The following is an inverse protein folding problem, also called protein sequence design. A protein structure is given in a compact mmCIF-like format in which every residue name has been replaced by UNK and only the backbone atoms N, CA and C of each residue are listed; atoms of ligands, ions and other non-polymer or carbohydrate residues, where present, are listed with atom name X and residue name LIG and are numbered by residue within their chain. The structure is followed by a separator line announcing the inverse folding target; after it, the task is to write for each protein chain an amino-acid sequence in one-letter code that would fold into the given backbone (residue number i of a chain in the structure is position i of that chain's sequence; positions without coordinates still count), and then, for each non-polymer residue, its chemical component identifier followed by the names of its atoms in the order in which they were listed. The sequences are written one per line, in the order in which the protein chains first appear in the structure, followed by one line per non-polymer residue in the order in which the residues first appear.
data_IF_405490329990
#
_entry.id   IF_405490329990
#
_cell.length_a   1.000
_cell.length_b   1.000
_cell.length_c   1.000
_cell.angle_alpha   90.00
_cell.angle_beta   90.00
_cell.angle_gamma   90.00
#
_symmetry.space_group_name_H-M   'P 1'
#
loop_
_entity.id
_entity.type
_entity.pdbx_description
1 polymer ?
#
# COMPACT_ATOMS: atom_id res chain seq x y z
N UNK A 1 -28.84 12.11 -0.17
CA UNK A 1 -29.16 12.20 1.03
C UNK A 1 -27.92 12.33 2.04
N UNK A 2 -28.79 12.86 2.70
CA UNK A 2 -27.41 13.30 3.98
C UNK A 2 -27.77 12.56 5.12
N UNK A 3 -27.10 11.09 5.28
CA UNK A 3 -27.27 10.72 6.57
C UNK A 3 -26.60 11.99 7.85
N UNK A 4 -27.71 11.70 8.65
CA UNK A 4 -27.79 12.39 9.53
C UNK A 4 -26.43 11.48 10.63
N UNK A 5 -25.68 12.59 10.98
CA UNK A 5 -24.50 12.66 11.55
C UNK A 5 -25.05 12.33 12.79
N UNK A 6 -24.54 10.30 12.97
CA UNK A 6 -24.78 9.97 14.59
C UNK A 6 -24.15 10.25 15.35
N UNK A 7 -24.62 10.52 16.58
CA UNK A 7 -24.66 10.90 17.92
C UNK A 7 -23.67 9.90 18.79
N UNK A 8 -22.81 10.03 19.03
CA UNK A 8 -21.66 9.39 19.91
C UNK A 8 -22.09 8.54 21.06
N UNK A 9 -22.00 7.24 20.94
CA UNK A 9 -22.59 6.27 22.02
C UNK A 9 -22.20 6.59 22.93
N UNK A 10 -21.14 7.27 23.34
CA UNK A 10 -20.77 7.75 24.57
C UNK A 10 -21.71 8.95 25.30
N UNK A 11 -21.81 9.82 24.63
CA UNK A 11 -21.82 10.80 24.93
C UNK A 11 -23.34 11.57 24.23
N UNK A 12 -23.90 11.17 23.35
CA UNK A 12 -24.75 11.77 22.51
C UNK A 12 -24.60 12.84 21.82
N UNK A 13 -23.39 13.23 21.63
CA UNK A 13 -22.88 14.70 20.98
C UNK A 13 -22.64 14.33 19.27
N UNK A 14 -23.21 14.58 18.26
CA UNK A 14 -22.92 14.67 16.45
C UNK A 14 -21.71 15.18 16.99
N UNK A 15 -21.14 15.98 17.32
CA UNK A 15 -19.85 17.15 17.26
C UNK A 15 -18.60 16.54 17.82
N UNK A 16 -18.74 15.28 18.73
CA UNK A 16 -17.99 14.64 19.55
C UNK A 16 -16.58 14.65 19.09
N UNK A 17 -15.38 15.55 19.93
CA UNK A 17 -13.74 15.42 19.33
C UNK A 17 -13.62 13.75 19.42
N UNK A 18 -14.19 12.74 19.58
CA UNK A 18 -13.96 11.57 19.37
C UNK A 18 -14.42 10.84 18.07
N UNK A 19 -14.93 11.68 17.16
CA UNK A 19 -15.33 11.73 15.89
C UNK A 19 -14.31 12.32 15.49
N UNK A 20 -12.82 11.46 14.85
CA UNK A 20 -11.64 11.89 14.03
C UNK A 20 -12.32 12.45 12.93
N UNK A 21 -11.66 14.11 12.95
CA UNK A 21 -12.13 14.80 11.84
C UNK A 21 -10.99 14.15 10.58
N UNK A 22 -11.61 13.94 9.46
CA UNK A 22 -11.05 13.85 7.74
C UNK A 22 -11.83 12.39 7.01
N UNK A 23 -12.32 11.46 7.95
CA UNK A 23 -12.74 10.36 7.54
C UNK A 23 -14.74 10.85 7.06
N UNK A 24 -14.62 11.17 6.21
CA UNK A 24 -15.87 11.21 5.61
C UNK A 24 -16.66 10.22 4.84
N UNK A 25 -16.30 8.69 5.30
CA UNK A 25 -17.01 7.57 4.61
C UNK A 25 -18.35 7.33 5.01
N UNK A 26 -19.64 7.90 3.93
CA UNK A 26 -20.85 7.71 3.96
C UNK A 26 -21.02 6.25 4.43
N UNK A 27 -21.20 5.89 5.44
CA UNK A 27 -22.06 4.38 5.90
C UNK A 27 -23.29 4.27 5.25
N UNK A 28 -23.42 2.72 5.01
CA UNK A 28 -24.47 2.17 4.70
C UNK A 28 -25.38 2.05 6.25
N UNK A 29 -26.62 1.94 5.89
CA UNK A 29 -27.88 2.19 7.22
C UNK A 29 -27.37 0.81 7.65
N UNK A 30 -27.53 -0.02 6.62
CA UNK A 30 -27.46 -1.37 7.53
C UNK A 30 -25.87 -2.23 8.23
N UNK A 31 -26.33 -3.41 8.53
CA UNK A 31 -24.94 -4.37 9.22
C UNK A 31 -24.52 -4.22 8.24
N UNK A 32 -23.21 -4.03 8.39
CA UNK A 32 -21.86 -4.18 7.48
C UNK A 32 -20.90 -5.67 8.87
N UNK A 33 -20.38 -5.90 7.36
CA UNK A 33 -19.50 -7.10 7.91
C UNK A 33 -18.25 -6.62 6.86
N UNK A 34 -17.35 -6.72 8.03
CA UNK A 34 -15.74 -6.36 7.36
C UNK A 34 -14.84 -6.95 7.69
N UNK A 35 -14.19 -7.38 6.18
CA UNK A 35 -13.08 -8.32 6.04
C UNK A 35 -12.04 -8.06 5.60
N UNK A 36 -11.23 -8.42 6.79
CA UNK A 36 -9.60 -6.79 6.36
C UNK A 36 -8.62 -8.16 6.63
N UNK A 37 -7.65 -8.06 6.09
CA UNK A 37 -6.44 -8.63 6.45
C UNK A 37 -5.22 -7.98 7.13
N UNK A 38 -5.23 -6.66 6.45
CA UNK A 38 -3.79 -5.79 7.32
C UNK A 38 -4.54 -5.01 8.19
N UNK A 39 -4.07 -4.38 9.16
CA UNK A 39 -4.46 -3.70 9.88
C UNK A 39 -3.11 -2.76 9.91
N UNK A 40 -3.21 -1.86 8.98
CA UNK A 40 -2.49 -1.11 8.47
C UNK A 40 -2.68 0.45 9.41
N UNK A 41 -2.28 1.61 9.30
CA UNK A 41 -2.91 2.43 10.39
C UNK A 41 -3.67 3.09 9.84
N UNK A 42 -3.69 3.10 8.44
CA UNK A 42 -5.20 3.91 7.84
C UNK A 42 -6.42 3.21 7.79
N UNK A 43 -6.23 1.83 7.78
CA UNK A 43 -7.51 0.37 7.74
C UNK A 43 -7.92 0.31 9.51
N UNK A 44 -6.88 0.66 9.97
CA UNK A 44 -7.09 0.46 11.47
C UNK A 44 -7.86 2.02 11.94
N UNK A 45 -7.64 3.36 11.42
CA UNK A 45 -8.39 4.56 11.49
C UNK A 45 -9.44 4.26 10.59
N UNK A 46 -9.48 3.97 10.29
CA UNK A 46 -10.84 3.55 9.26
C UNK A 46 -12.15 2.85 10.08
N UNK A 47 -11.65 1.61 10.32
CA UNK A 47 -12.44 0.75 11.13
C UNK A 47 -12.93 1.59 12.65
N UNK A 48 -11.79 1.91 13.03
CA UNK A 48 -12.07 2.83 14.27
C UNK A 48 -12.90 3.75 14.85
N UNK A 49 -13.18 4.44 13.23
CA UNK A 49 -14.41 5.36 13.25
C UNK A 49 -15.50 4.88 12.58
N UNK A 50 -15.76 4.02 12.03
CA UNK A 50 -16.81 3.56 11.01
C UNK A 50 -17.46 2.37 11.94
N UNK A 51 -16.81 1.44 12.39
CA UNK A 51 -17.65 0.44 13.24
C UNK A 51 -18.29 0.82 13.93
N UNK A 52 -19.59 -0.19 14.27
CA UNK A 52 -20.90 0.35 15.08
C UNK A 52 -20.69 -1.31 15.33
N UNK A 53 -21.76 -1.23 17.07
CA UNK A 53 -21.66 -2.23 18.09
C UNK A 53 -22.33 -3.37 16.97
N UNK A 54 -23.04 -3.49 15.79
CA UNK A 54 -24.28 -4.33 15.16
C UNK A 54 -22.85 -5.00 14.27
N UNK A 55 -22.35 -4.21 13.99
CA UNK A 55 -21.02 -4.71 12.98
C UNK A 55 -20.19 -5.55 12.98
N UNK A 56 -19.88 -6.37 12.31
CA UNK A 56 -19.19 -7.91 12.20
C UNK A 56 -17.61 -7.69 11.80
N UNK A 57 -16.50 -7.57 12.73
CA UNK A 57 -15.25 -7.58 12.16
C UNK A 57 -14.17 -8.89 11.79
N UNK A 58 -14.40 -9.54 10.46
CA UNK A 58 -13.84 -10.84 10.57
C UNK A 58 -12.51 -11.32 10.25
N UNK A 59 -11.60 -11.37 10.90
CA UNK A 59 -10.11 -11.05 10.50
C UNK A 59 -9.29 -12.60 10.42
N UNK A 60 -8.64 -12.85 9.77
CA UNK A 60 -8.20 -13.99 9.31
C UNK A 60 -7.61 -14.97 10.65
N UNK A 61 -6.49 -14.31 11.10
CA UNK A 61 -5.57 -15.16 12.36
C UNK A 61 -4.90 -13.83 12.82
N UNK A 62 -4.23 -14.36 14.61
CA UNK A 62 -3.25 -13.50 15.11
C UNK A 62 -2.05 -14.52 15.05
N UNK A 63 -0.81 -13.59 14.50
CA UNK A 63 0.26 -14.72 14.95
C UNK A 63 1.41 -13.30 15.56
N UNK A 64 1.42 -14.05 16.86
CA UNK A 64 2.04 -12.85 17.79
C UNK A 64 3.65 -12.71 16.91
N UNK A 65 4.09 -11.57 17.22
CA UNK A 65 5.32 -11.20 16.53
C UNK A 65 5.49 -10.64 15.11
N UNK A 66 4.28 -11.36 14.42
CA UNK A 66 4.45 -10.77 13.16
C UNK A 66 3.94 -9.14 13.08
N UNK A 67 4.86 -8.55 11.46
CA UNK A 67 4.37 -7.00 11.47
C UNK A 67 2.88 -7.08 11.54
N UNK A 68 2.63 -5.59 11.88
CA UNK A 68 1.39 -4.94 12.03
C UNK A 68 0.03 -5.75 11.16
N UNK A 69 0.63 -6.36 10.09
CA UNK A 69 -0.21 -7.30 9.27
C UNK A 69 -1.69 -7.77 10.26
N UNK A 70 -1.49 -8.33 11.19
CA UNK A 70 -1.88 -9.14 12.15
C UNK A 70 -2.54 -8.58 13.58
N UNK A 71 -1.72 -6.99 13.78
CA UNK A 71 -2.04 -6.26 14.58
C UNK A 71 -3.09 -5.93 15.35
N UNK A 72 -4.46 -5.89 14.69
CA UNK A 72 -5.71 -5.67 14.93
C UNK A 72 -6.03 -5.83 16.53
N UNK A 73 -6.60 -4.65 17.28
CA UNK A 73 -6.50 -4.21 18.23
C UNK A 73 -7.72 -5.45 18.42
N UNK A 74 -7.73 -6.57 19.85
CA UNK A 74 -8.73 -7.12 20.44
C UNK A 74 -9.97 -7.35 21.25
N UNK A 75 -10.04 -6.05 20.13
CA UNK A 75 -11.86 -5.84 21.07
C UNK A 75 -13.05 -5.73 19.42
N UNK A 76 -13.87 -6.46 19.77
CA UNK A 76 -14.74 -6.18 19.08
C UNK A 76 -15.04 -7.17 17.69
N UNK A 77 -14.05 -8.30 17.54
CA UNK A 77 -13.86 -9.15 16.47
C UNK A 77 -13.84 -10.21 16.56
N UNK A 78 -13.98 -11.15 15.36
CA UNK A 78 -14.04 -12.58 15.16
C UNK A 78 -12.69 -12.81 14.71
N UNK A 79 -11.80 -14.10 15.08
CA UNK A 79 -11.15 -14.97 13.67
C UNK A 79 -11.65 -15.95 13.39
N UNK A 80 -11.58 -15.73 12.02
CA UNK A 80 -12.30 -16.37 11.03
C UNK A 80 -11.61 -17.33 10.29
N UNK A 81 -10.18 -17.62 10.44
CA UNK A 81 -9.63 -18.37 9.79
C UNK A 81 -8.04 -19.13 10.20
N UNK A 82 -7.82 -18.78 11.79
CA UNK A 82 -6.99 -19.20 12.40
C UNK A 82 -6.44 -20.56 11.59
N UNK A 83 -6.58 -21.16 11.39
CA UNK A 83 -5.51 -22.57 10.64
C UNK A 83 -5.01 -22.20 8.90
N UNK A 84 -6.03 -21.43 8.39
CA UNK A 84 -5.44 -21.03 7.24
C UNK A 84 -4.72 -19.80 7.09
N UNK A 85 -4.82 -19.07 8.05
CA UNK A 85 -3.99 -18.32 8.70
C UNK A 85 -2.07 -18.66 9.25
N UNK A 86 -2.09 -19.68 9.89
CA UNK A 86 -1.18 -20.44 10.09
C UNK A 86 -0.59 -21.41 9.15
N UNK A 87 -1.30 -21.86 7.94
CA UNK A 87 -0.88 -22.55 7.13
C UNK A 87 -0.12 -21.95 6.01
N UNK A 88 -1.19 -20.24 5.79
CA UNK A 88 -0.32 -19.45 4.87
C UNK A 88 1.53 -19.08 5.26
N UNK A 89 1.08 -18.33 6.63
CA UNK A 89 2.51 -18.06 7.05
C UNK A 89 3.73 -19.28 6.97
N UNK A 90 3.12 -20.80 7.39
CA UNK A 90 4.30 -21.70 7.15
C UNK A 90 5.01 -21.87 5.87
N UNK A 91 3.50 -21.65 4.98
CA UNK A 91 4.06 -22.22 3.47
C UNK A 91 5.03 -21.34 3.05
N UNK A 92 4.73 -19.61 3.39
CA UNK A 92 5.29 -18.62 3.03
C UNK A 92 6.91 -18.82 3.17
N UNK A 93 6.54 -18.66 4.41
CA UNK A 93 8.32 -19.36 4.84
C UNK A 93 9.32 -20.53 4.06
N UNK A 94 8.21 -21.46 3.78
CA UNK A 94 8.94 -22.49 2.93
C UNK A 94 9.59 -21.90 1.93
N UNK A 95 8.99 -20.91 0.97
CA UNK A 95 9.25 -20.80 -0.27
C UNK A 95 9.78 -19.30 -0.13
N UNK A 96 10.07 -18.88 0.70
CA UNK A 96 10.98 -17.37 1.29
C UNK A 96 11.71 -17.10 0.27
N UNK A 97 12.56 -17.72 -0.16
CA UNK A 97 14.10 -17.67 -0.93
C UNK A 97 13.54 -18.19 -2.60
N UNK A 98 11.96 -18.90 -2.98
CA UNK A 98 11.87 -19.31 -4.42
C UNK A 98 11.87 -18.03 -4.89
N UNK A 99 11.21 -18.07 -6.73
CA UNK A 99 11.19 -16.97 -7.41
C UNK A 99 10.13 -16.56 -7.16
N UNK A 100 9.70 -14.94 -7.40
CA UNK A 100 8.41 -14.35 -7.07
C UNK A 100 7.52 -14.89 -7.97
N UNK A 101 7.19 -15.90 -8.43
CA UNK A 101 5.85 -16.31 -9.50
C UNK A 101 5.43 -17.88 -8.76
N UNK A 102 6.00 -18.45 -7.99
CA UNK A 102 6.21 -19.57 -6.68
C UNK A 102 5.63 -18.47 -5.26
N UNK A 103 5.97 -17.79 -5.32
CA UNK A 103 6.01 -17.05 -3.95
C UNK A 103 4.31 -16.55 -3.81
N UNK A 104 3.96 -15.93 -5.29
CA UNK A 104 2.64 -15.18 -5.63
C UNK A 104 1.64 -16.27 -5.38
N UNK A 105 2.02 -17.11 -6.37
CA UNK A 105 0.80 -18.57 -6.83
C UNK A 105 0.60 -18.88 -5.46
N UNK A 106 1.91 -19.15 -4.30
CA UNK A 106 1.38 -19.61 -2.75
C UNK A 106 0.29 -18.81 -2.03
N UNK A 107 0.57 -17.56 -2.31
CA UNK A 107 -0.11 -16.54 -1.51
C UNK A 107 -1.53 -16.58 -2.22
N UNK A 108 -1.72 -16.30 -3.69
CA UNK A 108 -3.11 -16.76 -4.23
C UNK A 108 -3.91 -17.81 -3.72
N UNK A 109 -3.15 -18.85 -3.22
CA UNK A 109 -4.02 -20.05 -3.05
C UNK A 109 -3.95 -20.43 -1.81
N UNK A 110 -3.76 -19.58 -0.85
CA UNK A 110 -3.96 -19.20 0.87
C UNK A 110 -4.48 -18.64 0.71
N UNK A 111 -5.06 -17.28 -0.10
CA UNK A 111 -5.92 -16.11 0.21
C UNK A 111 -7.31 -16.88 0.06
N UNK A 112 -7.11 -18.09 -1.36
CA UNK A 112 -8.74 -18.93 -1.82
C UNK A 112 -8.80 -19.39 -0.52
N UNK A 113 -7.91 -19.53 0.47
CA UNK A 113 -8.59 -20.97 1.59
C UNK A 113 -9.60 -19.88 2.85
N UNK A 114 -8.59 -18.59 2.99
CA UNK A 114 -8.76 -17.68 3.73
C UNK A 114 -10.06 -17.24 3.51
N UNK A 115 -10.46 -17.23 2.63
CA UNK A 115 -11.45 -16.11 2.00
C UNK A 115 -12.75 -16.80 2.08
N UNK A 116 -12.10 -18.83 1.63
CA UNK A 116 -14.04 -19.59 1.73
C UNK A 116 -14.11 -19.49 3.07
N UNK A 117 -12.98 -19.81 4.66
CA UNK A 117 -13.18 -19.53 5.77
C UNK A 117 -14.05 -18.27 5.99
N UNK A 118 -13.74 -17.15 5.52
CA UNK A 118 -14.22 -16.10 6.01
C UNK A 118 -16.14 -16.18 5.56
N UNK A 119 -15.82 -16.27 4.41
CA UNK A 119 -17.09 -16.52 3.91
C UNK A 119 -18.24 -16.89 4.47
N UNK A 120 -17.94 -18.36 4.80
CA UNK A 120 -18.84 -18.91 6.23
C UNK A 120 -18.83 -18.44 6.96
N UNK A 121 -18.24 -17.14 7.90
CA UNK A 121 -18.55 -16.64 8.90
C UNK A 121 -19.26 -15.45 8.97
N UNK A 122 -19.79 -14.89 7.78
CA UNK A 122 -20.37 -13.85 7.41
C UNK A 122 -21.66 -14.26 7.99
N UNK A 123 -22.21 -12.92 8.97
CA UNK A 123 -23.47 -13.14 9.10
C UNK A 123 -24.56 -12.83 7.92
N UNK A 124 -25.61 -13.75 8.03
CA UNK A 124 -26.31 -13.26 7.16
C UNK A 124 -27.40 -12.06 6.87
N UNK A 125 -27.19 -11.82 8.26
CA UNK A 125 -27.89 -10.08 8.25
C UNK A 125 -27.00 -9.06 7.47
N UNK A 126 -25.54 -9.57 7.61
CA UNK A 126 -25.28 -8.24 6.73
C UNK A 126 -25.48 -8.32 5.33
N UNK A 127 -26.03 -7.29 5.57
CA UNK A 127 -26.20 -6.74 3.84
C UNK A 127 -24.99 -5.66 3.18
N UNK A 128 -24.26 -5.28 3.57
CA UNK A 128 -23.15 -4.65 3.21
C UNK A 128 -21.31 -5.44 3.56
N UNK A 129 -20.76 -5.69 2.55
CA UNK A 129 -19.37 -6.20 3.10
C UNK A 129 -18.51 -4.88 2.76
N UNK A 130 -17.54 -5.07 3.66
CA UNK A 130 -15.89 -4.25 3.57
C UNK A 130 -15.07 -5.30 2.85
N UNK A 131 -14.80 -5.10 1.67
CA UNK A 131 -13.68 -6.27 1.72
C UNK A 131 -12.26 -5.61 1.73
N UNK A 132 -11.00 -6.97 1.75
CA UNK A 132 -9.93 -6.62 1.42
C UNK A 132 -9.70 -6.84 -0.17
N UNK A 133 -9.08 -6.29 -1.40
CA UNK A 133 -8.83 -6.07 -2.19
C UNK A 133 -8.62 -8.20 -2.71
N UNK A 134 -7.48 -8.57 -1.75
CA UNK A 134 -7.00 -9.85 -2.39
C UNK A 134 -7.53 -11.37 -2.00
N UNK A 135 -9.21 -10.73 -1.18
CA UNK A 135 -9.85 -11.59 -1.01
C UNK A 135 -11.29 -11.55 -1.93
N UNK A 136 -11.47 -10.62 -2.61
CA UNK A 136 -12.32 -10.19 -3.44
C UNK A 136 -12.87 -11.16 -4.24
N UNK A 137 -11.97 -11.85 -5.30
CA UNK A 137 -12.29 -12.78 -6.35
C UNK A 137 -13.25 -14.07 -5.41
N UNK A 138 -12.32 -14.63 -4.56
CA UNK A 138 -12.35 -15.77 -3.79
C UNK A 138 -14.04 -15.65 -2.82
N UNK A 139 -14.07 -14.51 -2.18
CA UNK A 139 -15.18 -14.33 -1.83
C UNK A 139 -16.80 -14.55 -3.02
N UNK A 140 -16.29 -13.95 -3.95
CA UNK A 140 -17.45 -14.32 -4.83
C UNK A 140 -17.72 -15.33 -5.58
N UNK A 141 -16.53 -16.76 -5.57
CA UNK A 141 -16.29 -17.75 -5.97
C UNK A 141 -17.21 -18.15 -4.62
N UNK A 142 -16.80 -17.94 -3.83
CA UNK A 142 -17.53 -18.83 -2.39
C UNK A 142 -19.14 -18.15 -2.78
N UNK A 143 -19.43 -17.31 -3.59
CA UNK A 143 -21.16 -17.13 -3.05
C UNK A 143 -21.40 -16.19 -2.35
N UNK A 144 -20.31 -15.24 -1.14
CA UNK A 144 -20.57 -14.32 -0.57
C UNK A 144 -21.18 -12.85 -0.63
N UNK A 145 -20.38 -12.35 -1.92
CA UNK A 145 -21.04 -10.88 -2.68
C UNK A 145 -22.61 -11.54 -3.38
N UNK A 146 -22.82 -12.69 -3.19
CA UNK A 146 -24.59 -12.56 -3.67
C UNK A 146 -25.46 -11.77 -3.20
N UNK A 147 -26.39 -10.92 -3.59
CA UNK A 147 -27.28 -10.68 -3.08
C UNK A 147 -26.98 -9.13 -1.90
N UNK A 148 -25.57 -8.86 -2.36
CA UNK A 148 -25.12 -7.88 -1.06
C UNK A 148 -24.24 -6.98 -1.73
N UNK A 149 -24.67 -5.33 -1.34
CA UNK A 149 -23.58 -4.47 -1.79
C UNK A 149 -22.14 -4.55 -1.09
N UNK A 150 -21.17 -3.96 -1.22
CA UNK A 150 -19.75 -4.19 -1.24
C UNK A 150 -19.03 -2.86 -1.26
N UNK A 151 -17.97 -2.67 -0.63
CA UNK A 151 -17.00 -1.60 -0.65
C UNK A 151 -15.45 -2.58 -0.56
N UNK A 152 -14.53 -2.26 -1.83
CA UNK A 152 -13.20 -2.68 -1.57
C UNK A 152 -12.24 -2.14 -0.74
N UNK A 153 -11.61 -2.49 -0.02
CA UNK A 153 -10.19 -1.87 0.50
C UNK A 153 -8.99 -2.08 -0.20
N UNK A 154 -8.45 -1.03 -1.32
CA UNK A 154 -7.27 -1.73 -1.58
C UNK A 154 -6.02 -0.95 -1.35
N UNK A 155 -5.24 -1.96 -1.30
CA UNK A 155 -3.80 -1.64 -0.64
C UNK A 155 -2.33 -1.57 -1.87
N UNK A 156 -3.09 -2.72 -3.14
CA UNK A 156 -2.42 -2.62 -4.75
C UNK A 156 -3.19 -2.45 -5.82
N UNK A 157 -2.28 -1.96 -6.50
CA UNK A 157 -3.12 -1.73 -7.66
C UNK A 157 -3.99 -3.19 -8.45
N UNK A 158 -4.92 -2.93 -8.72
CA UNK A 158 -5.21 -4.35 -9.69
C UNK A 158 -4.38 -4.83 -10.28
N UNK A 159 -5.12 -6.38 -10.84
CA UNK A 159 -4.14 -7.14 -11.67
C UNK A 159 -3.59 -6.80 -12.74
N UNK A 160 -4.65 -6.33 -13.60
CA UNK A 160 -4.60 -5.73 -14.96
C UNK A 160 -3.96 -4.50 -15.10
N UNK A 161 -3.82 -3.60 -14.44
CA UNK A 161 -2.62 -2.32 -14.20
C UNK A 161 -1.28 -2.83 -13.78
N UNK A 162 -1.02 -3.28 -12.82
CA UNK A 162 0.39 -4.43 -12.42
C UNK A 162 1.07 -4.75 -13.95
N UNK A 163 -0.19 -5.54 -14.88
CA UNK A 163 0.05 -6.24 -15.82
C UNK A 163 0.65 -5.44 -16.52
N UNK A 164 0.11 -4.09 -17.18
CA UNK A 164 0.23 -3.05 -18.31
C UNK A 164 1.58 -2.42 -17.53
N UNK A 165 1.48 -1.95 -16.52
CA UNK A 165 2.81 -1.54 -15.80
C UNK A 165 4.02 -2.14 -16.07
N UNK A 166 3.95 -3.77 -15.71
CA UNK A 166 5.42 -4.36 -16.23
C UNK A 166 5.55 -4.56 -17.41
N UNK A 167 4.51 -4.44 -18.44
CA UNK A 167 4.82 -4.89 -19.86
C UNK A 167 5.30 -3.54 -20.35
N UNK A 168 4.78 -2.40 -20.32
CA UNK A 168 5.37 -1.30 -20.20
C UNK A 168 7.10 -0.99 -19.78
N UNK A 169 7.54 -1.76 -18.61
CA UNK A 169 8.40 -1.73 -18.10
C UNK A 169 9.64 -2.48 -18.75
N UNK A 170 8.53 -4.12 -19.31
CA UNK A 170 9.48 -4.97 -19.52
C UNK A 170 9.69 -4.61 -21.75
N UNK A 171 8.92 -3.35 -21.91
CA UNK A 171 9.36 -2.64 -23.36
C UNK A 171 10.45 -1.97 -23.00
N UNK A 172 10.81 -1.17 -21.92
CA UNK A 172 11.73 -0.43 -22.42
C UNK A 172 13.33 -1.08 -21.55
N UNK A 173 13.04 -1.78 -21.13
CA UNK A 173 14.30 -2.87 -20.22
C UNK A 173 14.92 -3.99 -20.84
N UNK A 174 13.65 -4.54 -21.91
CA UNK A 174 13.88 -5.83 -22.23
C UNK A 174 13.32 -6.95 -21.15
N UNK A 175 13.46 -8.75 -21.12
CA UNK A 175 13.07 -9.26 -20.04
C UNK A 175 13.95 -9.20 -18.79
N UNK A 176 13.24 -9.59 -17.30
CA UNK A 176 14.01 -10.09 -16.55
C UNK A 176 12.93 -10.70 -15.63
N UNK A 177 14.34 -11.19 -14.65
CA UNK A 177 13.29 -11.95 -13.82
C UNK A 177 12.30 -11.05 -12.99
N UNK A 178 12.58 -10.30 -12.08
CA UNK A 178 11.77 -9.08 -11.25
C UNK A 178 10.36 -8.65 -12.53
N UNK A 179 10.73 -8.70 -13.55
CA UNK A 179 9.48 -8.28 -14.48
C UNK A 179 8.60 -9.25 -14.74
N UNK A 180 9.10 -10.37 -15.42
CA UNK A 180 8.48 -11.74 -16.14
C UNK A 180 7.74 -12.11 -14.50
N UNK A 181 8.02 -11.97 -12.97
CA UNK A 181 7.66 -12.76 -11.59
C UNK A 181 6.02 -12.38 -11.66
N UNK A 182 5.91 -11.53 -11.96
CA UNK A 182 4.39 -10.94 -11.51
C UNK A 182 3.29 -10.81 -12.58
N UNK A 183 3.03 -11.97 -12.75
CA UNK A 183 1.80 -12.26 -13.66
C UNK A 183 0.84 -13.54 -12.79
N UNK A 184 -0.54 -12.42 -12.70
CA UNK A 184 -1.51 -13.45 -12.44
C UNK A 184 -2.28 -13.73 -13.86
N UNK A 185 -3.01 -15.26 -13.23
CA UNK A 185 -3.88 -15.70 -14.47
C UNK A 185 -4.85 -14.72 -15.29
N UNK A 186 -4.99 -15.06 -16.33
CA UNK A 186 -6.29 -14.27 -17.35
C UNK A 186 -7.43 -13.92 -16.91
N UNK A 187 -7.90 -15.18 -16.27
CA UNK A 187 -8.99 -15.66 -15.18
C UNK A 187 -9.51 -14.71 -14.11
N UNK A 188 -8.01 -14.73 -13.81
CA UNK A 188 -8.12 -14.14 -12.46
C UNK A 188 -8.35 -12.32 -12.32
N UNK A 189 -7.82 -11.90 -13.49
CA UNK A 189 -7.47 -10.43 -13.69
C UNK A 189 -8.87 -9.90 -14.24
N UNK A 190 -9.55 -10.95 -15.19
CA UNK A 190 -10.73 -10.36 -15.72
C UNK A 190 -12.00 -10.87 -14.15
N UNK A 191 -11.84 -11.38 -13.66
CA UNK A 191 -13.14 -11.20 -12.04
C UNK A 191 -12.79 -10.56 -11.48
N UNK A 192 -11.39 -9.81 -11.39
CA UNK A 192 -10.70 -9.03 -10.33
C UNK A 192 -11.47 -7.52 -11.03
N UNK A 193 -11.36 -7.72 -12.13
CA UNK A 193 -11.88 -6.36 -12.97
C UNK A 193 -13.40 -6.20 -12.79
N UNK A 194 -14.27 -7.76 -13.19
CA UNK A 194 -15.29 -7.43 -13.28
C UNK A 194 -16.05 -7.16 -11.71
N UNK A 195 -15.28 -7.68 -10.46
CA UNK A 195 -15.63 -7.22 -9.09
C UNK A 195 -15.64 -5.97 -8.78
N UNK A 196 -14.16 -5.24 -9.31
CA UNK A 196 -14.18 -3.86 -9.01
C UNK A 196 -14.87 -2.58 -9.81
N UNK A 197 -14.96 -3.18 -10.75
CA UNK A 197 -16.35 -2.47 -11.96
C UNK A 197 -17.91 -2.49 -10.46
N UNK A 198 -17.98 -3.37 -10.44
CA UNK A 198 -19.48 -3.96 -9.36
C UNK A 198 -18.93 -3.22 -8.01
N UNK A 199 -18.39 -3.17 -7.40
CA UNK A 199 -18.09 -1.99 -5.90
C UNK A 199 -18.74 -1.15 -5.74
N UNK A 200 -19.38 -0.93 -4.91
CA UNK A 200 -20.21 0.62 -4.41
C UNK A 200 -19.18 1.67 -4.72
N UNK A 201 -18.03 1.72 -3.64
CA UNK A 201 -16.35 2.23 -3.54
C UNK A 201 -15.13 1.51 -3.35
N UNK A 202 -14.23 2.38 -3.79
CA UNK A 202 -12.99 1.51 -4.08
C UNK A 202 -12.43 2.19 -2.51
N UNK A 203 -11.79 2.07 -1.46
CA UNK A 203 -11.49 2.64 -0.43
C UNK A 203 -10.03 2.63 -0.26
N UNK A 204 -9.00 3.82 -0.14
CA UNK A 204 -7.04 3.42 -0.54
C UNK A 204 -6.63 4.64 -0.12
N UNK A 205 -5.78 4.70 0.32
CA UNK A 205 -4.51 5.84 0.78
C UNK A 205 -3.48 6.15 0.07
N UNK A 206 -3.90 5.33 -1.32
CA UNK A 206 -2.94 5.34 -2.34
C UNK A 206 -3.61 6.11 -3.51
N UNK A 207 -2.72 7.03 -4.37
CA UNK A 207 -3.37 8.00 -5.11
C UNK A 207 -3.77 7.27 -6.30
N UNK A 208 -2.32 7.31 -6.80
CA UNK A 208 -1.88 6.39 -7.97
C UNK A 208 -3.37 5.38 -8.43
N UNK A 209 -3.95 4.81 -7.38
CA UNK A 209 -5.24 3.34 -7.18
C UNK A 209 -6.29 4.23 -7.61
N UNK A 210 -6.26 5.69 -6.56
CA UNK A 210 -7.55 6.48 -6.22
C UNK A 210 -7.85 6.90 -8.22
N UNK A 211 -6.68 7.33 -8.56
CA UNK A 211 -6.99 7.46 -10.19
C UNK A 211 -7.40 6.90 -10.59
N UNK A 212 -7.51 5.61 -10.99
CA UNK A 212 -8.04 4.64 -11.88
C UNK A 212 -9.82 4.17 -11.44
N UNK A 213 -10.09 5.04 -10.76
CA UNK A 213 -11.26 4.84 -10.16
C UNK A 213 -12.15 6.07 -9.87
N UNK A 214 -11.84 7.35 -10.86
CA UNK A 214 -12.80 8.43 -11.27
C UNK A 214 -14.16 8.18 -10.26
N UNK A 215 -14.52 9.48 -9.29
CA UNK A 215 -16.00 9.11 -8.43
C UNK A 215 -16.25 8.22 -7.63
N UNK A 216 -15.94 7.17 -7.62
CA UNK A 216 -15.58 5.88 -6.61
C UNK A 216 -14.70 5.69 -6.21
N UNK A 217 -13.55 6.42 -5.95
CA UNK A 217 -12.66 6.16 -5.14
C UNK A 217 -12.72 6.97 -3.76
N UNK A 218 -12.50 6.44 -2.37
CA UNK A 218 -12.60 7.18 -1.52
C UNK A 218 -11.34 7.11 -0.53
N UNK A 219 -10.78 7.82 -1.15
CA UNK A 219 -9.42 8.49 -0.49
C UNK A 219 -9.37 8.64 1.65
N UNK A 220 -8.40 7.62 1.53
CA UNK A 220 -7.77 7.39 3.43
C UNK A 220 -6.52 8.55 2.80
N UNK A 221 -6.17 9.12 4.61
CA UNK A 221 -5.11 9.95 4.60
C UNK A 221 -3.75 8.89 4.91
N UNK A 222 -3.08 9.17 4.12
CA UNK A 222 -1.84 8.11 4.77
C UNK A 222 -1.41 8.33 6.27
N UNK A 223 -1.34 7.26 6.93
CA UNK A 223 -0.39 7.56 8.02
C UNK A 223 0.97 8.34 8.22
N UNK A 224 1.52 9.35 8.41
CA UNK A 224 2.61 10.16 8.66
C UNK A 224 3.45 9.43 9.80
N UNK A 225 4.63 8.86 10.18
CA UNK A 225 5.50 8.85 11.10
C UNK A 225 5.68 10.55 11.50
N UNK A 226 6.04 10.61 13.15
CA UNK A 226 6.53 11.46 13.63
C UNK A 226 7.58 12.00 13.14
N UNK A 227 8.07 13.70 12.41
CA UNK A 227 9.28 13.91 12.23
C UNK A 227 10.21 13.67 13.18
N UNK A 228 11.49 13.37 12.61
CA UNK A 228 12.85 13.01 13.46
C UNK A 228 14.29 14.22 13.63
N UNK A 229 13.89 15.15 12.40
CA UNK A 229 14.72 15.79 12.32
C UNK A 229 16.66 14.88 11.84
N UNK A 230 16.38 14.26 11.01
CA UNK A 230 17.21 14.35 10.28
C UNK A 230 18.76 15.20 9.99
N UNK A 231 19.84 14.80 9.99
CA UNK A 231 20.97 15.70 10.04
C UNK A 231 20.93 15.86 8.59
N UNK A 232 20.87 17.31 8.15
CA UNK A 232 21.26 17.74 6.84
C UNK A 232 22.59 16.94 6.03
N UNK A 233 21.51 17.21 4.51
CA UNK A 233 23.09 16.75 3.61
C UNK A 233 22.63 16.75 2.28
N UNK A 234 23.60 16.69 1.07
CA UNK A 234 23.51 16.12 -0.16
C UNK A 234 22.90 15.15 -0.69
N UNK A 235 23.79 14.04 -0.44
CA UNK A 235 23.38 13.13 -1.00
C UNK A 235 21.97 12.61 -1.29
N UNK A 236 22.66 11.68 -2.50
CA UNK A 236 20.85 11.01 -3.11
C UNK A 236 21.21 9.51 -2.80
N UNK A 237 19.75 9.05 -2.39
CA UNK A 237 19.30 8.11 -1.98
C UNK A 237 18.22 7.55 -3.50
N UNK A 238 18.92 5.96 -3.68
CA UNK A 238 17.57 5.36 -3.93
C UNK A 238 16.73 4.59 -2.71
N UNK A 239 15.43 4.03 -3.35
CA UNK A 239 14.94 3.26 -2.34
C UNK A 239 14.55 1.72 -2.89
N UNK A 240 14.78 0.92 -2.36
CA UNK A 240 14.63 -0.62 -2.68
C UNK A 240 15.33 -0.94 -3.02
N UNK A 241 15.40 -3.02 -3.26
CA UNK A 241 15.76 -3.66 -3.66
C UNK A 241 16.30 -3.19 -5.09
N UNK A 242 17.61 -3.29 -4.92
CA UNK A 242 18.38 -3.26 -6.76
C UNK A 242 17.36 -4.33 -7.28
N UNK A 243 16.37 -4.19 -8.28
CA UNK A 243 15.44 -5.27 -9.44
C UNK A 243 15.16 -4.38 -10.65
N UNK A 244 14.73 -4.57 -11.53
CA UNK A 244 14.65 -4.50 -12.53
C UNK A 244 13.47 -3.54 -12.59
N UNK A 245 12.38 -3.83 -11.66
CA UNK A 245 10.96 -3.23 -11.29
C UNK A 245 11.09 -1.93 -10.41
N UNK A 246 12.16 -2.11 -9.86
CA UNK A 246 12.62 -0.47 -9.32
C UNK A 246 13.35 0.37 -9.67
N UNK A 247 13.77 0.40 -11.07
CA UNK A 247 13.95 0.86 -12.60
C UNK A 247 15.53 1.76 -11.92
N UNK A 248 16.39 0.95 -11.32
CA UNK A 248 17.62 1.61 -11.32
C UNK A 248 18.23 2.14 -12.34
N UNK A 249 17.90 1.58 -13.34
CA UNK A 249 18.56 2.26 -14.93
C UNK A 249 17.84 3.68 -14.93
N UNK A 250 16.49 3.95 -14.15
CA UNK A 250 16.62 5.31 -14.63
C UNK A 250 17.31 6.12 -13.27
N UNK A 251 17.26 5.99 -12.30
CA UNK A 251 18.73 6.58 -10.86
C UNK A 251 19.95 6.59 -11.78
N UNK A 252 20.31 5.35 -12.07
CA UNK A 252 21.55 5.59 -12.67
C UNK A 252 21.77 6.25 -14.31
N UNK A 253 21.16 6.72 -14.86
CA UNK A 253 20.61 7.80 -16.02
C UNK A 253 20.72 9.39 -15.15
N UNK A 254 19.78 9.31 -14.49
CA UNK A 254 20.03 10.62 -13.64
C UNK A 254 20.96 11.09 -12.64
N UNK A 255 21.79 10.27 -12.14
CA UNK A 255 23.28 10.53 -11.69
C UNK A 255 24.13 10.31 -12.47
N UNK A 256 24.47 9.81 -13.25
CA UNK A 256 25.72 10.02 -14.10
C UNK A 256 26.14 11.14 -14.20
N UNK A 257 27.44 11.56 -14.01
CA UNK A 257 28.75 12.39 -13.83
C UNK A 257 28.07 13.22 -12.27
N UNK A 258 27.86 12.66 -11.53
CA UNK A 258 28.27 13.12 -10.10
C UNK A 258 29.31 12.92 -9.70
N UNK A 259 29.63 13.94 -8.95
CA UNK A 259 31.38 13.61 -8.17
C UNK A 259 30.79 12.21 -6.84
N UNK A 260 29.58 12.41 -6.16
CA UNK A 260 29.14 11.24 -5.18
C UNK A 260 28.67 10.31 -5.61
N UNK A 261 28.95 8.90 -4.98
CA UNK A 261 28.12 8.05 -5.39
C UNK A 261 27.09 8.03 -4.69
N UNK A 262 25.74 7.32 -5.31
CA UNK A 262 24.13 7.01 -5.12
C UNK A 262 24.51 6.09 -3.90
N UNK A 263 23.27 6.12 -2.59
CA UNK A 263 23.45 5.89 -1.72
C UNK A 263 22.12 4.94 -2.54
N UNK A 264 22.21 3.51 -2.21
CA UNK A 264 21.80 2.18 -2.81
C UNK A 264 20.95 1.51 -1.47
N UNK A 265 19.29 1.96 -0.93
CA UNK A 265 19.49 1.17 0.18
C UNK A 265 18.53 -0.27 -0.06
N UNK A 266 18.85 -1.04 0.34
CA UNK A 266 18.34 -2.12 0.37
C UNK A 266 19.47 -3.45 -0.30
N UNK A 267 18.83 -4.85 -0.54
CA UNK A 267 19.54 -5.65 -1.47
C UNK A 267 20.04 -5.52 -3.23
N UNK A 268 20.93 -5.92 -2.95
CA UNK A 268 21.25 -6.32 -4.63
C UNK A 268 20.97 -7.58 -5.01
N UNK A 269 19.48 -7.36 -5.61
CA UNK A 269 19.20 -8.93 -6.39
C UNK A 269 19.33 -9.01 -7.75
N UNK A 270 20.00 -8.02 -8.36
CA UNK A 270 20.05 -8.22 -10.61
C UNK A 270 21.26 -7.33 -10.41
N UNK A 271 22.31 -7.91 -11.46
CA UNK A 271 23.63 -6.88 -11.39
C UNK A 271 22.86 -5.45 -12.33
N UNK A 272 22.58 -4.62 -11.98
CA UNK A 272 21.70 -3.27 -12.88
C UNK A 272 22.79 -2.06 -12.46
N UNK A 273 23.85 -1.80 -11.72
CA UNK A 273 24.33 -0.93 -11.19
C UNK A 273 25.87 -1.18 -11.95
N UNK A 274 26.30 -1.78 -13.02
CA UNK A 274 27.53 -2.14 -13.36
C UNK A 274 28.69 -1.29 -13.62
N UNK A 275 28.11 0.01 -13.80
CA UNK A 275 29.15 1.02 -14.47
C UNK A 275 28.67 2.22 -13.82
N UNK A 276 28.17 1.96 -12.59
CA UNK A 276 28.31 3.39 -11.63
C UNK A 276 28.42 2.97 -10.03
N UNK A 277 29.63 3.72 -9.31
CA UNK A 277 29.59 3.58 -8.37
C UNK A 277 28.65 3.62 -7.43
N UNK A 278 28.11 3.20 -6.31
CA UNK A 278 26.56 3.13 -5.21
C UNK A 278 27.68 2.72 -4.00
N UNK A 279 27.19 3.99 -3.37
CA UNK A 279 27.42 3.12 -1.89
C UNK A 279 26.04 2.51 -1.15
N UNK A 280 26.37 1.31 -0.32
CA UNK A 280 25.33 0.27 -0.32
C UNK A 280 25.06 1.15 1.46
N UNK A 281 23.40 0.88 1.67
CA UNK A 281 23.55 0.99 3.01
C UNK A 281 22.10 0.08 3.38
N UNK A 282 22.43 -0.13 4.94
CA UNK A 282 21.10 -0.78 5.40
C UNK A 282 19.93 -0.10 5.90
N UNK A 283 18.59 -0.10 5.94
CA UNK A 283 17.34 0.87 5.80
C UNK A 283 17.72 0.60 7.79
N UNK A 284 17.57 1.34 8.28
CA UNK A 284 17.43 1.32 9.80
C UNK A 284 16.80 2.69 10.47
N UNK A 285 17.18 3.22 12.00
CA UNK A 285 17.51 4.07 12.32
C UNK A 285 18.29 5.35 12.08
N UNK A 286 18.21 6.35 11.50
CA UNK A 286 18.46 7.28 11.17
C UNK A 286 19.27 7.01 9.62
N UNK A 287 18.01 6.49 8.82
CA UNK A 287 18.47 6.29 7.21
C UNK A 287 18.55 7.57 6.69
N UNK A 288 18.06 8.46 6.84
CA UNK A 288 17.63 9.75 6.22
C UNK A 288 18.89 10.45 6.66
N UNK A 289 19.88 10.29 7.37
CA UNK A 289 20.98 11.17 8.09
C UNK A 289 22.29 11.28 6.86
N UNK A 290 21.92 12.90 6.42
CA UNK A 290 23.05 13.11 5.21
C UNK A 290 22.36 13.22 3.82
N UNK A 291 20.80 12.45 3.57
CA UNK A 291 20.35 12.44 2.39
C UNK A 291 19.56 13.81 2.28
N UNK A 292 20.03 14.39 0.78
CA UNK A 292 19.55 15.21 0.83
C UNK A 292 18.24 15.34 -0.26
N UNK A 293 18.10 14.43 -1.10
CA UNK A 293 16.95 13.52 -2.14
C UNK A 293 16.59 12.20 -2.46
N UNK A 294 15.69 12.05 -2.49
CA UNK A 294 15.73 10.87 -3.17
C UNK A 294 15.04 10.58 -4.27
N UNK A 295 15.70 9.67 -5.09
CA UNK A 295 15.25 9.15 -6.17
C UNK A 295 14.36 7.97 -5.92
N UNK A 296 12.83 7.72 -6.31
CA UNK A 296 12.14 6.35 -6.47
C UNK A 296 11.34 6.15 -7.69
N UNK A 297 12.31 5.77 -9.29
CA UNK A 297 11.41 5.24 -10.51
C UNK A 297 10.83 4.40 -10.42
N UNK A 298 10.62 3.49 -9.37
CA UNK A 298 9.44 2.45 -9.48
C UNK A 298 8.52 2.47 -10.14
N UNK A 299 8.52 1.21 -10.94
CA UNK A 299 7.39 1.25 -11.83
C UNK A 299 6.08 1.17 -10.77
N UNK A 300 6.28 0.97 -9.62
CA UNK A 300 4.77 0.84 -8.71
C UNK A 300 4.83 0.17 -7.61
N UNK A 301 4.84 1.36 -6.80
CA UNK A 301 4.99 0.89 -5.02
C UNK A 301 3.66 1.02 -4.37
N UNK A 302 3.12 -0.02 -3.49
CA UNK A 302 2.07 -0.62 -3.27
C UNK A 302 1.93 0.41 -1.57
N UNK A 303 3.15 0.19 -1.20
CA UNK A 303 3.04 0.58 0.86
C UNK A 303 4.31 1.66 0.66
N UNK A 304 4.04 2.71 0.11
CA UNK A 304 5.41 4.06 0.17
C UNK A 304 5.74 4.43 1.90
N UNK A 305 6.20 3.33 2.62
CA UNK A 305 6.20 3.44 4.02
C UNK A 305 7.62 4.78 4.48
N UNK A 306 8.77 4.04 3.84
CA UNK A 306 9.65 4.86 3.68
C UNK A 306 9.64 5.95 2.75
N UNK A 307 9.07 6.48 1.33
CA UNK A 307 8.77 7.88 1.31
C UNK A 307 8.00 8.82 2.38
N UNK A 308 7.00 7.82 3.21
CA UNK A 308 6.28 8.99 4.11
C UNK A 308 6.86 9.27 4.71
N UNK A 309 8.04 8.57 5.11
CA UNK A 309 9.18 9.07 6.53
C UNK A 309 9.41 9.98 5.57
N UNK A 310 9.98 10.00 4.38
CA UNK A 310 10.96 11.10 3.98
C UNK A 310 10.08 12.46 4.19
N UNK A 311 9.29 12.19 3.52
CA UNK A 311 7.90 13.54 3.28
C UNK A 311 7.40 13.78 4.99
N UNK A 312 7.73 13.58 5.90
CA UNK A 312 7.20 13.88 7.21
C UNK A 312 8.73 14.61 7.73
N UNK A 313 9.95 14.30 7.15
CA UNK A 313 11.37 15.00 7.42
C UNK A 313 11.82 16.23 6.71
N UNK A 314 10.68 16.00 5.65
CA UNK A 314 11.20 17.36 5.02
C UNK A 314 11.92 17.14 3.86
N UNK A 315 12.03 15.36 3.14
CA UNK A 315 13.55 15.51 1.91
C UNK A 315 12.71 15.16 1.22
N UNK A 316 12.92 16.15 0.11
CA UNK A 316 12.55 16.10 -0.99
C UNK A 316 12.60 14.72 -2.25
N UNK A 317 11.45 14.09 -2.50
CA UNK A 317 11.53 13.10 -3.29
C UNK A 317 11.34 13.25 -5.10
N UNK A 318 11.82 12.37 -5.19
CA UNK A 318 11.38 12.38 -6.98
C UNK A 318 10.97 11.12 -7.25
N UNK A 319 10.03 11.40 -7.75
CA UNK A 319 8.92 9.43 -8.29
C UNK A 319 8.33 9.83 -9.22
N UNK A 320 7.85 8.46 -9.64
CA UNK A 320 7.15 8.28 -10.61
C UNK A 320 5.74 8.87 -9.90
N UNK A 321 4.35 8.57 -10.52
CA UNK A 321 3.32 8.85 -10.17
C UNK A 321 2.88 7.63 -9.66
N UNK A 322 3.06 6.55 -9.84
CA UNK A 322 2.41 5.40 -9.23
C UNK A 322 3.16 5.05 -7.86
N UNK A 323 3.91 5.50 -7.17
CA UNK A 323 4.28 6.08 -5.88
C UNK A 323 3.29 6.13 -4.90
N UNK A 324 1.94 6.58 -4.99
CA UNK A 324 1.39 6.14 -4.08
C UNK A 324 0.94 7.63 -3.31
N UNK A 325 2.24 8.38 -3.22
CA UNK A 325 2.10 9.58 -2.47
C UNK A 325 0.70 10.24 -3.50
N UNK A 326 0.44 11.63 -2.03
CA UNK A 326 -0.38 12.89 -3.26
C UNK A 326 0.70 13.32 -4.33
N UNK A 327 -0.16 14.34 -4.89
CA UNK A 327 0.78 14.63 -6.08
C UNK A 327 1.78 15.96 -5.25
N UNK A 328 1.49 16.33 -4.07
CA UNK A 328 1.96 17.74 -3.30
C UNK A 328 3.36 17.27 -2.74
N UNK A 329 3.19 15.95 -2.33
CA UNK A 329 4.34 15.00 -1.59
C UNK A 329 5.73 14.82 -2.68
N UNK A 330 5.47 15.08 -3.14
CA UNK A 330 6.88 14.53 -4.79
C UNK A 330 6.83 15.31 -6.10
N UNK A 331 7.55 15.40 -6.73
CA UNK A 331 8.29 15.59 -7.96
C UNK A 331 8.32 14.79 -9.05
N UNK A 332 7.87 14.88 -9.71
CA UNK A 332 8.12 14.15 -10.88
C UNK A 332 9.38 13.97 -10.98
N UNK A 333 10.21 12.39 -11.47
CA UNK A 333 11.18 11.80 -11.96
C UNK A 333 11.82 12.38 -12.45
N UNK A 334 11.15 12.78 -13.75
CA UNK A 334 11.78 13.89 -14.77
C UNK A 334 12.47 15.38 -14.46
N UNK A 335 11.93 15.61 -13.54
CA UNK A 335 12.26 17.06 -12.66
C UNK A 335 13.53 17.27 -12.05
N UNK A 336 14.08 15.89 -11.80
CA UNK A 336 15.49 15.79 -11.04
C UNK A 336 16.63 16.33 -11.92
N UNK A 337 17.47 17.37 -11.69
CA UNK A 337 18.66 17.81 -11.65
C UNK A 337 20.07 17.80 -10.89
N UNK A 338 20.93 16.55 -11.51
CA UNK A 338 21.93 16.76 -10.34
C UNK A 338 22.70 17.75 -10.29
N UNK A 339 22.78 19.01 -11.49
CA UNK A 339 23.85 19.98 -11.19
C UNK A 339 23.26 21.29 -10.20
N UNK A 340 22.10 20.86 -9.82
CA UNK A 340 21.94 22.10 -9.41
C UNK A 340 21.08 22.68 -7.89
N UNK A 341 21.72 21.15 -7.47
CA UNK A 341 21.88 21.21 -6.08
C UNK A 341 22.74 21.10 -5.28
N UNK A 342 23.95 21.88 -5.65
CA UNK A 342 25.33 22.61 -4.76
C UNK A 342 25.06 23.62 -4.25
N UNK A 343 23.80 24.68 -4.42
CA UNK A 343 23.32 25.51 -3.47
C UNK A 343 21.97 25.10 -2.17
N UNK A 344 22.77 25.36 -1.18
CA UNK A 344 21.61 24.92 0.22
C UNK A 344 20.42 25.92 -0.16
N UNK A 345 19.64 25.21 0.11
CA UNK A 345 18.20 25.72 0.17
C UNK A 345 18.25 26.72 1.50
N UNK A 346 18.59 27.90 1.28
CA UNK A 346 18.13 29.24 2.27
C UNK A 346 16.69 29.24 2.48
N UNK A 347 16.14 28.58 3.42
CA UNK A 347 15.04 28.39 3.95
C UNK A 347 14.59 30.01 4.40
N UNK A 348 14.28 31.34 3.47
CA UNK A 348 13.60 32.43 4.07
C UNK A 348 12.22 31.92 4.70
N UNK A 349 13.20 31.99 6.34
CA UNK A 349 11.98 32.25 7.11
C UNK A 349 11.46 34.07 7.45
N UNK A 350 10.38 33.88 6.96
CA UNK A 350 9.51 35.51 6.76
C UNK A 350 8.81 35.43 8.27
N UNK A 351 10.05 36.26 9.04
CA UNK A 351 9.58 36.70 10.02
C UNK A 351 8.32 37.61 10.03
N UNK A 352 6.94 37.11 10.42
CA UNK A 352 5.51 38.15 10.71
C UNK A 352 5.31 37.57 12.13
#
# INVERSE_FOLDING_TARGET
MIHAVRSCASCGETSCAMHRPGIALDRPAERVAWLLDDAWPETASMVGALFEPNDQLLVPGIIRGAPARYGWPLRAWALAAVSQTVGRHWAMRRVAKAPGGIRQRTYLHHDRLIARALARAIDFRARHLVVAQSWLPWLDEAGALGGRTFDVVMSRYPFAEIHRLLEEAAAELGSSATIADFRAEATLVDRESELLARARRIVTPHHGIASLFPGRAQMLAWHRPPPRNPAAGNRIAFLGPTIARQRPDIARKLTAGMDEPLIAFGPILESLWDDVEIERRALGPGWLDGIGAILHPATMTHQPRHLLEAVANGVPIYATSTCGLAPDDYMPIGRFRARERAAPLVTSATAS
#
